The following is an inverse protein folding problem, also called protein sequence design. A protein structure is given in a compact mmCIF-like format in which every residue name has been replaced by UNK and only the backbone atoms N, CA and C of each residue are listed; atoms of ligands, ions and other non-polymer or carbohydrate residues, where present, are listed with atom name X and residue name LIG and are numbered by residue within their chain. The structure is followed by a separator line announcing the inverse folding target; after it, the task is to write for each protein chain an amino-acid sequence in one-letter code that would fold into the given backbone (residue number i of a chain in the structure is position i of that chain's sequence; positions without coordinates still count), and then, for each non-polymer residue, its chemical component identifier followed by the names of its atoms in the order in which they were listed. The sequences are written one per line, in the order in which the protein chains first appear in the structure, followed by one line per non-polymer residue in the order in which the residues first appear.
data_IF_296215280011
#
_entry.id   IF_296215280011
#
_cell.length_a   1.000
_cell.length_b   1.000
_cell.length_c   1.000
_cell.angle_alpha   90.00
_cell.angle_beta   90.00
_cell.angle_gamma   90.00
#
_symmetry.space_group_name_H-M   'P 1'
#
loop_
_entity.id
_entity.type
_entity.pdbx_description
1 polymer ?
#
# COMPACT_ATOMS: atom_id res chain seq x y z
N UNK A 1 0.58 17.94 20.63
CA UNK A 1 -0.35 18.03 19.28
C UNK A 1 -0.81 16.88 19.38
N UNK A 2 -2.22 17.35 18.27
CA UNK A 2 -3.20 16.44 18.46
C UNK A 2 -2.46 15.24 17.47
N UNK A 3 -3.49 14.12 17.56
CA UNK A 3 -2.97 12.92 17.54
C UNK A 3 -3.60 12.97 15.38
N UNK A 4 -3.16 11.89 14.50
CA UNK A 4 -4.07 11.85 12.97
C UNK A 4 -5.58 11.90 14.26
N UNK A 5 -6.42 11.69 12.35
CA UNK A 5 -8.19 12.05 12.46
C UNK A 5 -8.32 10.18 13.06
N UNK A 6 -9.46 10.35 14.02
CA UNK A 6 -9.51 8.57 14.61
C UNK A 6 -10.03 7.53 13.11
N UNK A 7 -10.25 7.60 11.98
CA UNK A 7 -10.60 6.89 10.84
C UNK A 7 -8.91 6.94 10.57
N UNK A 8 -7.94 7.31 10.13
CA UNK A 8 -6.83 7.28 10.25
C UNK A 8 -5.93 6.68 10.22
N UNK A 9 -6.06 6.92 11.60
CA UNK A 9 -5.41 6.18 13.06
C UNK A 9 -5.83 4.58 12.84
N UNK A 10 -7.17 4.54 12.89
CA UNK A 10 -8.01 2.64 12.39
C UNK A 10 -7.32 2.46 11.45
N UNK A 11 -7.23 2.74 10.38
CA UNK A 11 -6.84 2.29 9.09
C UNK A 11 -5.25 2.34 9.21
N UNK A 12 -4.43 2.72 9.95
CA UNK A 12 -3.15 2.37 9.88
C UNK A 12 -2.64 1.41 10.68
N UNK A 13 -3.19 1.08 12.14
CA UNK A 13 -3.21 0.12 13.13
C UNK A 13 -3.93 -1.25 12.40
N UNK A 14 -5.25 -1.03 11.60
CA UNK A 14 -5.66 -2.34 10.93
C UNK A 14 -4.61 -3.02 9.85
N UNK A 15 -3.89 -2.01 9.02
CA UNK A 15 -2.94 -2.94 7.85
C UNK A 15 -2.05 -2.85 8.90
N UNK A 16 -1.34 -1.78 10.04
CA UNK A 16 0.07 -2.67 10.45
C UNK A 16 -0.08 -4.02 11.05
N UNK A 17 -1.36 -4.73 11.74
CA UNK A 17 -2.30 -5.55 12.34
C UNK A 17 -1.91 -6.53 10.96
N UNK A 18 -2.94 -6.38 10.19
CA UNK A 18 -2.58 -7.18 8.36
C UNK A 18 -1.07 -7.83 8.31
N UNK A 19 -0.64 -6.40 8.28
CA UNK A 19 1.11 -6.83 7.79
C UNK A 19 1.72 -7.61 8.47
N UNK A 20 2.01 -7.62 10.13
CA UNK A 20 2.70 -8.12 11.15
C UNK A 20 1.95 -10.09 10.87
N UNK A 21 0.90 -9.96 11.23
CA UNK A 21 -0.09 -11.83 10.95
C UNK A 21 0.68 -12.07 9.57
N UNK A 22 0.72 -11.20 8.02
CA UNK A 22 1.55 -12.13 6.92
C UNK A 22 2.61 -12.12 7.16
N UNK A 23 3.63 -11.29 7.62
CA UNK A 23 5.10 -11.64 8.02
C UNK A 23 5.29 -12.61 8.84
N UNK A 24 4.44 -13.08 9.50
CA UNK A 24 4.57 -14.04 10.85
C UNK A 24 3.94 -15.67 10.02
N UNK A 25 3.48 -16.01 9.02
CA UNK A 25 3.06 -16.55 8.21
C UNK A 25 4.39 -17.59 7.87
N UNK A 26 4.58 -18.30 8.29
CA UNK A 26 5.60 -19.75 7.49
C UNK A 26 5.37 -19.64 6.37
N UNK A 27 4.56 -19.94 5.62
CA UNK A 27 4.62 -19.79 4.46
C UNK A 27 5.09 -18.53 3.57
N UNK A 28 5.35 -17.67 4.18
CA UNK A 28 5.89 -16.75 3.39
C UNK A 28 7.41 -16.96 2.92
N UNK A 29 7.78 -16.97 2.57
CA UNK A 29 9.44 -17.49 2.28
C UNK A 29 9.89 -15.81 1.63
N UNK A 30 10.28 -14.95 2.74
CA UNK A 30 11.11 -13.67 2.07
C UNK A 30 12.20 -14.21 1.69
N UNK A 31 12.83 -13.60 0.13
CA UNK A 31 13.89 -14.25 0.04
C UNK A 31 14.70 -13.27 0.59
N UNK A 32 16.32 -13.27 0.16
CA UNK A 32 17.33 -12.34 1.23
C UNK A 32 16.92 -11.25 1.03
N UNK A 33 16.77 -10.55 2.16
CA UNK A 33 16.78 -9.17 2.74
C UNK A 33 15.32 -9.10 3.03
N UNK A 34 15.31 -7.75 2.69
CA UNK A 34 13.55 -7.33 3.61
C UNK A 34 12.56 -7.20 3.23
N UNK A 35 11.41 -7.76 3.80
CA UNK A 35 10.45 -8.71 2.61
C UNK A 35 9.68 -7.47 2.18
N UNK A 36 9.15 -7.64 0.79
CA UNK A 36 8.75 -6.86 -0.16
C UNK A 36 6.88 -6.83 0.43
N UNK A 37 6.20 -6.01 0.53
CA UNK A 37 4.62 -5.84 0.33
C UNK A 37 4.06 -5.11 -0.74
N UNK A 38 3.44 -5.92 -1.64
CA UNK A 38 2.45 -5.23 -2.78
C UNK A 38 1.50 -4.95 -2.68
N UNK A 39 0.86 -3.44 -2.83
CA UNK A 39 -0.34 -2.96 -2.55
C UNK A 39 -0.86 -3.19 -3.67
N UNK A 40 -2.20 -3.73 -4.35
CA UNK A 40 -2.91 -3.49 -5.31
C UNK A 40 -3.75 -2.24 -5.64
N UNK A 41 -3.34 -1.47 -6.47
CA UNK A 41 -3.97 -0.03 -6.23
C UNK A 41 -4.63 0.91 -7.65
N UNK A 42 -5.89 0.83 -7.44
CA UNK A 42 -6.99 1.29 -8.53
C UNK A 42 -6.93 2.31 -8.52
N UNK A 43 -6.68 3.15 -8.02
CA UNK A 43 -6.72 4.78 -7.82
C UNK A 43 -7.84 5.78 -7.54
N UNK A 44 -8.73 4.01 -6.63
CA UNK A 44 -9.83 4.42 -5.86
C UNK A 44 -9.37 5.39 -4.42
N UNK A 45 -10.73 5.79 -3.62
CA UNK A 45 -10.03 6.12 -2.38
C UNK A 45 -10.08 5.09 -1.81
N UNK A 46 -10.60 4.23 -1.52
CA UNK A 46 -10.26 2.94 -0.71
C UNK A 46 -8.86 2.06 -0.63
N UNK A 47 -8.59 2.08 -2.21
CA UNK A 47 -7.07 1.55 -2.42
C UNK A 47 -6.07 2.39 -2.23
N UNK A 48 -6.54 3.42 -2.05
CA UNK A 48 -5.01 4.52 -2.34
C UNK A 48 -5.12 4.73 -0.60
N UNK A 49 -6.29 4.95 -0.12
CA UNK A 49 -6.23 4.68 1.55
C UNK A 49 -5.36 3.92 2.27
N UNK A 50 -5.37 2.49 1.64
CA UNK A 50 -4.70 1.14 1.86
C UNK A 50 -3.50 1.53 1.83
N UNK A 51 -2.99 2.06 0.21
CA UNK A 51 -1.89 2.44 0.09
C UNK A 51 -1.03 3.15 0.94
N UNK A 52 -1.59 4.39 1.14
CA UNK A 52 -0.78 5.32 2.16
C UNK A 52 -0.89 4.47 3.32
N UNK A 53 -1.48 3.88 4.18
CA UNK A 53 -1.77 3.30 5.56
C UNK A 53 -0.55 2.08 5.25
N UNK A 54 -0.16 1.14 4.30
CA UNK A 54 1.29 0.01 4.10
C UNK A 54 1.85 1.03 3.85
N UNK A 55 2.38 1.98 2.99
CA UNK A 55 3.75 3.02 3.17
C UNK A 55 3.60 3.63 4.56
N UNK A 56 2.98 4.01 5.50
CA UNK A 56 3.44 4.04 6.61
C UNK A 56 3.60 3.13 7.69
N UNK A 57 3.19 1.66 7.28
CA UNK A 57 3.08 1.09 8.47
C UNK A 57 4.64 0.27 8.05
N UNK A 58 4.35 0.10 6.95
CA UNK A 58 6.19 -0.57 6.22
C UNK A 58 7.36 0.08 7.00
N UNK A 59 7.48 1.19 7.08
CA UNK A 59 8.54 1.98 7.84
C UNK A 59 8.66 1.61 9.35
N UNK A 60 7.59 1.63 9.89
CA UNK A 60 7.67 0.78 11.41
C UNK A 60 7.74 -0.93 11.39
N UNK A 61 7.95 -1.20 10.76
CA UNK A 61 7.75 -3.11 10.61
C UNK A 61 9.32 -3.26 9.86
N UNK A 62 10.28 -2.16 8.92
CA UNK A 62 11.53 -2.83 8.53
C UNK A 62 11.27 -3.54 7.09
N UNK A 63 10.18 -3.36 6.46
CA UNK A 63 9.69 -3.72 5.13
C UNK A 63 10.26 -2.94 4.23
N UNK A 64 9.82 -3.55 2.85
CA UNK A 64 9.61 -2.72 1.66
C UNK A 64 8.31 -2.59 1.57
N UNK A 65 8.00 -1.51 0.52
CA UNK A 65 6.91 -1.38 0.25
C UNK A 65 6.85 -1.05 -0.82
N UNK A 66 6.09 -1.38 -2.06
CA UNK A 66 5.22 -0.89 -3.48
C UNK A 66 3.78 -0.98 -3.81
N UNK A 67 3.58 -0.77 -4.84
CA UNK A 67 2.36 -0.45 -5.23
C UNK A 67 1.78 -1.03 -6.44
N UNK A 68 1.21 -1.52 -7.00
CA UNK A 68 0.91 -2.54 -8.48
C UNK A 68 -0.24 -1.93 -8.75
N UNK A 69 -0.07 -1.09 -9.98
CA UNK A 69 -1.53 -0.61 -11.05
C UNK A 69 -1.50 -1.46 -12.16
N UNK A 70 -2.96 -1.81 -12.32
CA UNK A 70 -2.76 -2.43 -13.58
C UNK A 70 -4.18 -1.62 -14.76
N UNK A 71 -3.27 -1.31 -15.71
CA UNK A 71 -4.30 -1.09 -17.00
C UNK A 71 -5.04 -2.00 -17.36
N UNK A 72 -6.43 -1.88 -17.29
CA UNK A 72 -7.02 -3.52 -18.06
C UNK A 72 -7.21 -3.17 -19.27
N UNK A 73 -7.52 -1.62 -19.80
CA UNK A 73 -7.87 -1.31 -21.01
C UNK A 73 -9.20 -1.61 -21.20
N UNK A 74 -10.20 -1.24 -20.53
CA UNK A 74 -11.83 -1.65 -20.43
C UNK A 74 -12.47 -0.10 -20.80
N UNK A 75 -11.77 0.77 -20.97
CA UNK A 75 -12.43 2.18 -20.80
C UNK A 75 -11.73 2.99 -21.55
N UNK A 76 -12.21 3.87 -22.31
CA UNK A 76 -11.58 5.21 -22.68
C UNK A 76 -10.93 5.88 -21.84
N UNK A 77 -10.12 6.33 -22.10
CA UNK A 77 -8.87 7.16 -20.88
C UNK A 77 -8.57 6.26 -19.74
N UNK A 78 -8.45 4.83 -19.58
CA UNK A 78 -7.92 4.11 -18.39
C UNK A 78 -6.80 4.30 -18.13
N UNK A 79 -5.61 4.84 -19.44
CA UNK A 79 -4.26 4.68 -19.22
C UNK A 79 -3.70 5.95 -18.56
N UNK A 80 -4.78 7.19 -18.57
CA UNK A 80 -4.38 8.14 -17.94
C UNK A 80 -5.12 8.14 -16.36
N UNK A 81 -5.88 7.26 -16.48
CA UNK A 81 -6.41 6.66 -14.28
C UNK A 81 -5.22 6.48 -14.21
N UNK A 82 -4.92 4.86 -14.76
CA UNK A 82 -3.57 4.11 -14.14
C UNK A 82 -2.40 4.94 -13.98
N UNK A 83 -2.34 5.93 -14.89
CA UNK A 83 -1.00 6.53 -14.70
C UNK A 83 -1.10 7.76 -13.50
N UNK A 84 -2.41 8.22 -13.27
CA UNK A 84 -2.76 9.31 -12.19
C UNK A 84 -2.26 8.35 -11.03
N UNK A 85 -3.08 7.04 -10.95
CA UNK A 85 -2.98 6.32 -9.68
C UNK A 85 -1.40 5.67 -9.34
N UNK A 86 -0.80 5.55 -10.09
CA UNK A 86 0.86 5.32 -9.97
C UNK A 86 1.57 6.18 -9.24
N UNK A 87 1.81 7.53 -10.10
CA UNK A 87 1.99 8.89 -9.46
C UNK A 87 1.47 8.71 -8.10
N UNK A 88 0.15 8.94 -7.48
CA UNK A 88 -0.50 9.15 -5.82
C UNK A 88 0.63 8.20 -5.25
N UNK A 89 0.75 6.57 -5.78
CA UNK A 89 1.33 6.06 -5.11
C UNK A 89 3.03 6.14 -4.61
N UNK A 90 3.49 6.57 -6.14
CA UNK A 90 4.74 7.34 -5.84
C UNK A 90 5.15 8.26 -4.83
N UNK A 91 4.13 9.14 -5.05
CA UNK A 91 4.41 10.39 -3.98
C UNK A 91 4.26 10.06 -2.34
N UNK A 92 3.78 8.89 -2.28
CA UNK A 92 3.77 7.56 -0.68
C UNK A 92 4.51 6.84 -0.36
N UNK A 93 5.62 7.48 -1.58
CA UNK A 93 6.77 6.46 -1.24
C UNK A 93 6.92 5.02 -2.04
N UNK A 94 5.95 4.48 -2.62
CA UNK A 94 5.72 3.13 -3.02
C UNK A 94 5.89 2.99 -4.24
N UNK A 95 7.26 2.86 -5.06
CA UNK A 95 8.09 2.98 -6.05
C UNK A 95 7.86 1.08 -5.91
#
# INVERSE_FOLDING_TARGET
MSGPPPDVAAGRLAVRRALTALLADPSTSPGEGAPLVLVACSGGADSLALAACTAHAARGLGVRAGAVVVDHDLADGSAAVAGTAAQRCRDLGLG
#
